data_IF_182612936677
#
_entry.id   IF_182612936677
#
_cell.length_a   1.000
_cell.length_b   1.000
_cell.length_c   1.000
_cell.angle_alpha   90.00
_cell.angle_beta   90.00
_cell.angle_gamma   90.00
#
_symmetry.space_group_name_H-M   'P 1'
#
loop_
_entity.id
_entity.type
_entity.pdbx_description
1 polymer ?
#
# COMPACT_ATOMS: atom_id res chain seq x y z
N UNK A 1 68.12 -18.70 43.61
CA UNK A 1 69.00 -18.83 42.28
C UNK A 1 68.56 -19.14 41.08
N UNK A 2 67.81 -18.98 40.01
CA UNK A 2 66.92 -18.46 39.07
C UNK A 2 66.82 -19.93 38.74
N UNK A 3 65.61 -20.34 37.80
CA UNK A 3 64.98 -20.13 36.55
C UNK A 3 63.73 -20.00 36.37
N UNK A 4 63.44 -19.65 34.73
CA UNK A 4 62.20 -19.12 34.19
C UNK A 4 61.05 -19.93 33.93
N UNK A 5 60.16 -19.30 33.70
CA UNK A 5 59.24 -20.20 32.99
C UNK A 5 57.47 -19.07 32.23
N UNK A 6 57.94 -18.69 31.24
CA UNK A 6 56.75 -17.95 30.71
C UNK A 6 56.00 -18.72 29.83
N UNK A 7 54.32 -18.54 30.27
CA UNK A 7 53.42 -18.06 29.06
C UNK A 7 52.34 -17.42 29.69
N UNK A 8 51.32 -16.78 28.60
CA UNK A 8 50.20 -15.88 28.63
C UNK A 8 49.14 -16.63 28.82
N UNK A 9 48.25 -16.67 29.70
CA UNK A 9 46.78 -17.17 29.34
C UNK A 9 46.02 -16.37 28.50
N UNK A 10 45.96 -16.92 27.70
CA UNK A 10 44.89 -16.37 26.08
C UNK A 10 43.32 -15.90 26.78
N UNK A 11 43.16 -14.12 26.39
CA UNK A 11 42.06 -13.95 27.09
C UNK A 11 41.33 -14.02 25.54
N UNK A 12 40.48 -15.05 24.87
CA UNK A 12 39.35 -15.11 23.91
C UNK A 12 38.29 -15.05 24.22
N UNK A 13 37.67 -13.81 24.24
CA UNK A 13 36.90 -13.47 24.16
C UNK A 13 36.05 -13.01 22.96
N UNK A 14 35.65 -13.97 22.37
CA UNK A 14 35.07 -14.12 21.21
C UNK A 14 33.76 -12.93 21.27
N UNK A 15 33.64 -11.94 20.41
CA UNK A 15 32.90 -10.95 20.27
C UNK A 15 32.38 -11.67 19.04
N UNK A 16 31.45 -12.66 18.97
CA UNK A 16 30.44 -13.07 17.55
C UNK A 16 29.70 -11.65 17.27
N UNK A 17 29.90 -11.01 16.13
CA UNK A 17 29.92 -10.00 15.51
C UNK A 17 28.38 -10.36 14.50
N UNK A 18 27.20 -10.62 15.01
CA UNK A 18 26.30 -10.88 14.30
C UNK A 18 25.77 -10.02 13.75
N UNK A 19 26.15 -9.97 12.25
CA UNK A 19 25.80 -9.40 11.08
C UNK A 19 24.17 -9.67 10.70
N UNK A 20 23.35 -8.84 12.00
CA UNK A 20 21.63 -9.09 11.30
C UNK A 20 21.39 -8.42 10.11
N UNK A 21 21.52 -9.02 8.37
CA UNK A 21 21.56 -8.22 7.34
C UNK A 21 19.87 -8.48 7.17
N UNK A 22 19.35 -7.77 7.83
CA UNK A 22 17.50 -7.70 7.86
C UNK A 22 17.57 -6.93 6.52
N UNK A 23 16.55 -8.12 5.76
CA UNK A 23 16.59 -7.89 4.64
C UNK A 23 15.29 -6.94 4.43
N UNK A 24 15.41 -5.74 3.67
CA UNK A 24 14.64 -4.88 3.62
C UNK A 24 12.75 -5.23 3.18
N UNK A 25 12.07 -5.19 3.77
CA UNK A 25 10.52 -5.22 3.71
C UNK A 25 10.26 -5.33 1.92
N UNK A 26 9.16 -6.19 1.31
CA UNK A 26 9.15 -5.86 0.19
C UNK A 26 8.36 -4.37 -0.17
N UNK A 27 8.64 -3.93 -0.95
CA UNK A 27 8.57 -2.56 -1.34
C UNK A 27 6.82 -2.53 -1.68
N UNK A 28 6.06 -0.79 -1.03
CA UNK A 28 4.78 -0.93 -1.30
C UNK A 28 4.46 -0.66 -2.53
N UNK A 29 3.08 -0.74 -3.35
CA UNK A 29 3.00 -0.54 -4.78
C UNK A 29 3.62 0.32 -4.95
N UNK A 30 3.55 0.70 -6.20
CA UNK A 30 4.13 2.07 -6.70
C UNK A 30 3.01 2.77 -6.66
N UNK A 31 2.92 4.48 -5.76
CA UNK A 31 2.11 4.98 -6.00
C UNK A 31 1.53 5.69 -6.72
N UNK A 32 0.28 5.86 -7.45
CA UNK A 32 -0.22 6.06 -8.70
C UNK A 32 0.39 6.97 -9.29
N UNK A 33 0.94 7.65 -10.68
CA UNK A 33 1.77 8.43 -10.92
C UNK A 33 1.13 9.48 -11.54
N UNK A 34 -0.65 9.76 -11.69
CA UNK A 34 -1.02 10.84 -11.41
C UNK A 34 -2.33 10.95 -11.26
N UNK A 35 -3.38 11.67 -10.92
CA UNK A 35 -4.53 11.92 -10.34
C UNK A 35 -5.74 11.13 -11.16
N UNK A 36 -6.96 10.53 -10.08
CA UNK A 36 -7.36 9.76 -10.71
C UNK A 36 -7.99 10.25 -11.97
N UNK A 37 -8.66 9.33 -13.26
CA UNK A 37 -9.43 9.53 -13.86
C UNK A 37 -10.67 10.69 -13.55
N UNK A 38 -10.70 12.28 -14.33
CA UNK A 38 -12.06 12.87 -14.16
C UNK A 38 -11.89 13.94 -13.28
N UNK A 39 -11.20 13.87 -12.40
CA UNK A 39 -10.47 14.92 -11.19
C UNK A 39 -10.39 16.11 -11.96
N UNK A 40 -9.29 15.92 -12.85
CA UNK A 40 -9.46 17.40 -14.29
C UNK A 40 -10.50 18.53 -14.50
N UNK A 41 -11.62 17.32 -14.35
CA UNK A 41 -12.74 17.90 -14.70
C UNK A 41 -13.80 18.51 -13.97
N UNK A 42 -13.12 18.19 -12.53
CA UNK A 42 -13.97 18.84 -11.60
C UNK A 42 -13.03 19.73 -10.93
N UNK A 43 -11.77 19.56 -10.60
CA UNK A 43 -10.77 20.38 -9.42
C UNK A 43 -10.57 21.49 -10.11
N UNK A 44 -10.48 22.68 -9.30
CA UNK A 44 -9.74 23.57 -9.94
C UNK A 44 -8.38 23.75 -10.26
N UNK A 45 -8.13 24.46 -11.14
CA UNK A 45 -6.73 24.30 -11.63
C UNK A 45 -5.16 24.75 -10.84
N UNK A 46 -5.75 24.93 -9.92
CA UNK A 46 -4.71 25.11 -8.96
C UNK A 46 -4.58 23.95 -7.36
N UNK A 47 -5.61 23.42 -7.72
CA UNK A 47 -5.71 22.13 -7.01
C UNK A 47 -5.31 21.17 -7.56
N UNK A 48 -5.99 20.98 -8.53
CA UNK A 48 -4.87 19.85 -9.37
C UNK A 48 -3.72 19.74 -10.00
N UNK A 49 -2.97 20.88 -9.59
CA UNK A 49 -1.62 21.20 -10.31
C UNK A 49 -1.02 20.76 -8.92
N UNK A 50 -1.45 21.03 -7.60
CA UNK A 50 -1.12 20.82 -6.33
C UNK A 50 -1.14 19.26 -6.39
N UNK A 51 -2.29 18.61 -6.31
CA UNK A 51 -2.26 17.01 -6.26
C UNK A 51 -1.32 16.84 -7.29
N UNK A 52 -1.30 17.03 -8.57
CA UNK A 52 -0.15 16.06 -9.60
C UNK A 52 1.42 16.10 -9.14
N UNK A 53 1.51 17.34 -8.03
CA UNK A 53 2.91 17.23 -7.77
C UNK A 53 3.02 16.33 -6.71
N UNK A 54 2.20 16.10 -5.98
CA UNK A 54 2.28 15.60 -4.74
C UNK A 54 2.62 14.10 -5.36
N UNK A 55 1.69 13.33 -6.36
CA UNK A 55 1.90 12.73 -7.28
C UNK A 55 3.43 11.75 -7.60
N UNK A 56 3.58 13.44 -8.11
CA UNK A 56 5.26 12.96 -8.86
C UNK A 56 6.17 13.39 -8.19
N UNK A 57 6.29 13.60 -6.75
CA UNK A 57 7.39 13.79 -5.63
C UNK A 57 7.74 12.28 -5.35
N UNK A 58 9.14 12.18 -5.81
CA UNK A 58 9.36 10.65 -5.12
C UNK A 58 10.28 11.08 -4.01
N UNK A 59 10.13 12.00 -3.64
CA UNK A 59 10.82 12.59 -2.46
C UNK A 59 9.96 12.07 -1.21
N UNK A 60 8.48 12.30 -1.31
CA UNK A 60 7.48 11.66 -0.63
C UNK A 60 7.19 10.21 -0.61
N UNK A 61 7.52 9.78 0.97
CA UNK A 61 6.60 8.45 1.52
C UNK A 61 5.24 8.50 0.65
N UNK A 62 4.81 7.01 0.67
CA UNK A 62 3.37 6.92 0.57
C UNK A 62 2.80 7.22 1.75
N UNK A 63 2.99 7.37 2.91
CA UNK A 63 1.92 7.77 3.97
C UNK A 63 1.75 10.00 3.92
N UNK A 64 3.39 10.04 3.35
CA UNK A 64 3.50 11.27 3.38
C UNK A 64 2.37 12.03 2.12
N UNK A 65 2.15 11.36 0.90
CA UNK A 65 1.47 11.56 -0.62
C UNK A 65 0.07 11.30 0.36
N UNK A 66 -0.65 10.40 0.90
CA UNK A 66 -2.04 10.06 1.52
C UNK A 66 -2.40 11.39 2.27
N UNK A 67 -1.47 11.77 3.44
CA UNK A 67 -1.50 13.04 3.77
C UNK A 67 -1.96 14.42 3.71
N UNK A 68 -0.67 14.25 2.34
CA UNK A 68 -0.83 15.58 1.61
C UNK A 68 -2.34 15.84 0.66
N UNK A 69 -2.16 14.85 0.19
CA UNK A 69 -3.26 14.64 -0.81
C UNK A 69 -4.96 14.75 0.15
N UNK A 70 -4.94 13.88 1.56
CA UNK A 70 -6.45 13.96 2.15
C UNK A 70 -6.47 15.66 2.75
N UNK A 71 -5.00 16.04 3.11
CA UNK A 71 -5.51 17.58 3.69
C UNK A 71 -6.03 18.36 2.49
N UNK A 72 -5.08 18.62 1.15
CA UNK A 72 -5.89 19.45 -0.22
C UNK A 72 -7.78 18.95 -0.21
N UNK A 73 -7.84 17.69 0.07
CA UNK A 73 -9.19 17.47 -0.47
C UNK A 73 -10.03 18.19 0.83
N UNK A 74 -9.61 17.91 1.80
CA UNK A 74 -10.05 18.16 3.19
C UNK A 74 -10.84 19.91 2.64
N UNK A 75 -9.76 20.30 2.35
CA UNK A 75 -9.85 21.71 1.71
C UNK A 75 -10.66 22.64 0.97
N UNK A 76 -11.55 21.28 0.12
CA UNK A 76 -12.16 21.55 -0.70
C UNK A 76 -14.05 22.35 -0.30
N UNK A 77 -14.53 22.79 -0.81
CA UNK A 77 -16.08 23.16 -1.14
C UNK A 77 -16.57 21.40 -0.96
N UNK A 78 -17.65 21.25 -0.06
CA UNK A 78 -18.86 19.47 -0.19
C UNK A 78 -19.18 20.00 -2.09
N UNK A 79 -19.63 20.88 -2.18
CA UNK A 79 -20.10 21.11 -3.79
C UNK A 79 -19.34 20.21 -4.94
N UNK A 80 -17.69 20.61 -4.57
CA UNK A 80 -16.76 20.06 -5.45
C UNK A 80 -16.75 18.83 -5.24
N UNK A 81 -16.27 18.23 -3.73
CA UNK A 81 -16.09 16.55 -3.50
C UNK A 81 -17.70 15.94 -3.93
N UNK A 82 -18.64 16.59 -4.08
CA UNK A 82 -19.58 15.60 -4.63
C UNK A 82 -19.52 15.44 -5.88
N UNK A 83 -18.86 16.40 -6.92
CA UNK A 83 -18.74 15.92 -8.24
C UNK A 83 -17.80 15.31 -8.46
N UNK A 84 -16.51 14.93 -7.55
CA UNK A 84 -15.48 13.92 -7.72
C UNK A 84 -16.15 12.65 -8.05
N UNK A 85 -15.54 11.91 -9.59
CA UNK A 85 -16.05 10.56 -9.64
C UNK A 85 -15.83 9.46 -8.63
N UNK A 86 -16.51 8.90 -8.24
CA UNK A 86 -15.81 7.60 -8.08
C UNK A 86 -15.26 6.90 -8.54
N UNK A 87 -14.15 5.64 -7.91
CA UNK A 87 -13.69 4.85 -8.55
C UNK A 87 -14.48 3.98 -10.45
N UNK A 88 -14.51 3.58 -11.33
CA UNK A 88 -14.96 3.13 -11.97
C UNK A 88 -15.42 1.47 -11.60
N UNK A 89 -14.85 1.32 -10.71
CA UNK A 89 -15.22 -0.12 -10.20
C UNK A 89 -17.07 -0.03 -9.54
N UNK A 90 -17.52 1.37 -8.96
CA UNK A 90 -18.38 1.48 -7.83
C UNK A 90 -19.24 2.15 -8.92
N UNK A 91 -18.88 2.17 -10.33
CA UNK A 91 -20.27 2.18 -11.13
C UNK A 91 -21.40 1.42 -10.53
N UNK A 92 -21.24 -0.22 -10.72
CA UNK A 92 -22.37 -1.27 -10.60
C UNK A 92 -22.65 -1.10 -9.43
N UNK A 93 -22.13 -0.26 -8.15
CA UNK A 93 -23.17 -0.31 -7.10
C UNK A 93 -24.78 0.51 -6.49
N UNK A 94 -25.00 0.23 -5.66
CA UNK A 94 -26.31 0.47 -5.91
C UNK A 94 -26.34 1.75 -4.83
N UNK A 95 -27.34 2.77 -5.74
CA UNK A 95 -27.38 4.37 -5.11
C UNK A 95 -27.14 4.61 -3.54
N UNK A 96 -27.71 4.02 -2.68
CA UNK A 96 -27.59 4.02 -1.22
C UNK A 96 -25.88 4.01 -0.41
N UNK A 97 -25.30 3.17 -1.24
CA UNK A 97 -23.99 2.74 -1.41
C UNK A 97 -23.34 3.92 -1.82
N UNK A 98 -23.56 4.44 -3.01
CA UNK A 98 -22.85 5.75 -3.81
C UNK A 98 -22.98 6.95 -2.61
N UNK A 99 -23.89 6.87 -2.08
CA UNK A 99 -24.24 7.77 -1.33
C UNK A 99 -23.77 7.50 0.00
N UNK A 100 -23.60 6.42 0.91
CA UNK A 100 -22.98 6.32 2.16
C UNK A 100 -20.92 6.78 1.92
N UNK A 101 -20.81 6.43 0.82
CA UNK A 101 -19.14 6.62 0.43
C UNK A 101 -19.05 7.63 0.01
N UNK A 102 -19.78 8.81 -0.73
CA UNK A 102 -19.71 10.40 -0.93
C UNK A 102 -19.87 10.87 0.46
N UNK A 103 -21.11 10.47 1.62
CA UNK A 103 -21.01 10.98 3.10
C UNK A 103 -19.95 11.07 3.86
N UNK A 104 -19.19 9.76 3.50
CA UNK A 104 -17.75 9.51 3.84
C UNK A 104 -16.23 10.30 3.59
N UNK A 105 -16.68 10.60 2.20
CA UNK A 105 -15.61 11.43 1.80
C UNK A 105 -15.58 12.77 1.72
N UNK A 106 -16.66 13.35 2.22
CA UNK A 106 -16.80 14.91 3.05
C UNK A 106 -16.31 14.68 4.71
N UNK A 107 -16.44 13.77 5.45
CA UNK A 107 -16.02 13.88 6.23
C UNK A 107 -14.82 13.90 7.01
N UNK A 108 -14.46 15.64 7.22
CA UNK A 108 -13.59 16.28 7.77
C UNK A 108 -12.88 15.98 9.24
N UNK A 109 -13.53 14.88 10.34
CA UNK A 109 -13.53 14.13 10.97
C UNK A 109 -12.19 13.26 10.96
N UNK A 110 -12.48 12.43 9.62
CA UNK A 110 -11.86 11.56 9.23
C UNK A 110 -10.53 11.83 8.54
N UNK A 111 -9.28 10.86 9.09
CA UNK A 111 -8.23 10.72 7.81
C UNK A 111 -8.59 9.66 6.72
N UNK A 112 -7.87 9.98 6.12
CA UNK A 112 -8.04 8.88 4.94
C UNK A 112 -8.20 7.67 4.71
N UNK A 113 -6.85 6.81 5.88
CA UNK A 113 -7.35 5.37 6.35
C UNK A 113 -8.23 5.27 6.93
N UNK A 114 -9.44 5.94 8.17
CA UNK A 114 -10.65 5.76 8.41
C UNK A 114 -11.15 6.05 7.11
N UNK A 115 -11.24 6.58 6.17
CA UNK A 115 -12.36 7.25 4.80
C UNK A 115 -12.20 5.49 4.45
N UNK A 116 -10.99 5.18 4.27
CA UNK A 116 -11.04 3.53 3.08
C UNK A 116 -11.43 2.69 4.09
N UNK A 117 -10.98 2.74 5.52
CA UNK A 117 -11.41 1.44 6.26
C UNK A 117 -13.04 1.38 6.53
N UNK A 118 -13.95 2.44 6.70
CA UNK A 118 -15.62 2.86 6.16
C UNK A 118 -16.09 2.21 4.91
N UNK A 119 -15.51 3.13 3.96
CA UNK A 119 -15.42 2.69 2.33
C UNK A 119 -16.08 0.90 2.22
N UNK A 120 -14.66 0.59 3.04
CA UNK A 120 -14.73 -0.81 3.02
C UNK A 120 -15.81 -1.47 3.84
N UNK A 121 -15.79 -0.92 4.82
CA UNK A 121 -16.95 -1.38 5.46
C UNK A 121 -18.48 -1.56 4.64
N UNK A 122 -18.74 -0.37 3.96
CA UNK A 122 -19.85 -0.42 3.20
C UNK A 122 -20.01 -0.96 1.97
N UNK A 123 -19.23 -1.59 1.12
CA UNK A 123 -18.89 -2.56 -0.03
C UNK A 123 -18.75 -4.10 0.29
N UNK A 124 -18.15 -4.53 2.09
CA UNK A 124 -18.64 -5.27 2.48
C UNK A 124 -19.76 -5.60 3.02
N UNK A 125 -20.48 -4.78 3.27
CA UNK A 125 -21.87 -5.28 3.96
C UNK A 125 -22.74 -5.42 2.81
N UNK A 126 -22.15 -5.20 1.07
CA UNK A 126 -22.76 -5.26 0.13
C UNK A 126 -23.48 -7.13 -0.36
N UNK A 127 -24.70 -7.05 -0.77
CA UNK A 127 -24.75 -8.59 -1.56
C UNK A 127 -23.96 -9.43 -2.02
N UNK A 128 -23.17 -10.49 -1.90
CA UNK A 128 -22.60 -10.99 -3.01
C UNK A 128 -22.43 -10.88 -3.96
N UNK A 129 -23.48 -10.87 -4.56
CA UNK A 129 -23.85 -10.52 -6.41
C UNK A 129 -23.16 -9.55 -6.74
N UNK A 130 -23.26 -8.46 -5.91
CA UNK A 130 -22.80 -6.66 -6.42
C UNK A 130 -21.38 -6.72 -6.19
N UNK A 131 -20.73 -7.47 -4.80
CA UNK A 131 -19.26 -7.55 -4.36
C UNK A 131 -18.49 -8.33 -5.50
N UNK A 132 -18.78 -8.86 -5.83
CA UNK A 132 -18.35 -9.66 -6.71
C UNK A 132 -18.39 -8.62 -8.24
N UNK A 133 -18.44 -7.64 -8.56
CA UNK A 133 -18.37 -6.86 -9.45
C UNK A 133 -18.09 -5.99 -9.24
N UNK A 134 -17.22 -5.66 -8.29
CA UNK A 134 -15.93 -4.99 -7.43
C UNK A 134 -14.52 -5.76 -8.25
N UNK A 135 -13.37 -5.86 -9.26
CA UNK A 135 -12.45 -6.48 -9.44
C UNK A 135 -11.93 -6.59 -7.91
N UNK A 136 -10.84 -8.07 -7.87
CA UNK A 136 -10.36 -8.50 -6.56
C UNK A 136 -9.12 -6.94 -6.94
N UNK A 137 -8.41 -6.67 -5.59
CA UNK A 137 -6.57 -6.09 -5.67
C UNK A 137 -5.92 -6.48 -6.52
N UNK A 138 -5.36 -6.46 -7.36
CA UNK A 138 -4.92 -6.55 -8.26
C UNK A 138 -3.59 -7.24 -7.41
N UNK A 139 -3.03 -8.41 -7.76
CA UNK A 139 -2.29 -9.46 -7.26
C UNK A 139 -0.74 -8.75 -7.72
N UNK A 140 0.44 -8.35 -6.90
CA UNK A 140 1.61 -7.62 -7.31
C UNK A 140 2.05 -8.71 -8.59
N UNK A 141 3.04 -8.04 -9.15
CA UNK A 141 3.73 -8.72 -10.72
C UNK A 141 4.31 -9.70 -10.41
N UNK A 142 4.90 -9.84 -9.36
CA UNK A 142 5.65 -11.49 -8.49
C UNK A 142 4.97 -12.16 -8.29
N UNK A 143 3.69 -12.20 -8.31
CA UNK A 143 2.45 -13.35 -7.79
C UNK A 143 2.69 -14.32 -8.47
N UNK A 144 2.78 -14.55 -9.53
CA UNK A 144 2.58 -15.73 -10.74
C UNK A 144 4.71 -16.39 -10.28
N UNK A 145 4.91 -15.97 -10.25
CA UNK A 145 6.50 -16.74 -9.55
C UNK A 145 6.60 -16.70 -8.01
N UNK A 146 5.67 -16.72 -7.14
CA UNK A 146 5.70 -17.27 -5.69
C UNK A 146 5.69 -18.86 -5.94
N UNK A 147 5.98 -19.43 -5.14
CA UNK A 147 5.89 -20.77 -4.61
C UNK A 147 4.05 -20.89 -4.81
N UNK A 148 3.72 -22.06 -5.22
CA UNK A 148 2.56 -22.70 -5.16
C UNK A 148 1.85 -22.36 -3.86
N UNK A 149 2.75 -23.33 -2.91
CA UNK A 149 1.88 -22.73 -1.24
C UNK A 149 1.66 -21.42 -0.76
N UNK A 150 3.22 -20.26 -1.19
CA UNK A 150 2.84 -18.87 -1.12
C UNK A 150 1.52 -18.42 -1.96
N UNK A 151 1.20 -18.94 -3.14
CA UNK A 151 -0.04 -18.43 -4.28
C UNK A 151 -0.94 -18.95 -3.02
N UNK A 152 -1.09 -19.76 -2.84
CA UNK A 152 -2.27 -20.35 -2.23
C UNK A 152 -2.79 -19.77 -1.02
N UNK A 153 -2.02 -19.45 -0.06
CA UNK A 153 -1.91 -18.69 1.06
C UNK A 153 -2.88 -17.44 1.28
N UNK A 154 -1.63 -16.72 -0.04
CA UNK A 154 -2.43 -15.53 -0.73
C UNK A 154 -3.73 -15.08 -1.31
N UNK A 155 -3.76 -16.44 -2.41
CA UNK A 155 -5.33 -16.48 -2.90
C UNK A 155 -6.53 -16.05 -1.21
N UNK A 156 -6.24 -17.27 -0.75
CA UNK A 156 -6.72 -17.33 1.07
C UNK A 156 -7.03 -16.69 1.39
N UNK A 157 -6.18 -15.50 1.41
CA UNK A 157 -6.23 -14.27 2.44
C UNK A 157 -7.35 -13.45 1.75
N UNK A 158 -7.24 -13.11 -0.05
CA UNK A 158 -7.38 -12.39 -0.71
C UNK A 158 -8.88 -12.42 -0.95
N UNK A 159 -9.80 -13.93 -0.94
CA UNK A 159 -10.70 -14.34 -0.70
C UNK A 159 -11.63 -14.32 0.42
N UNK A 160 -10.71 -14.84 1.29
CA UNK A 160 -11.48 -14.25 2.93
C UNK A 160 -11.84 -13.04 3.18
N UNK A 161 -13.76 -13.48 2.91
CA UNK A 161 -14.62 -12.03 2.93
C UNK A 161 -14.78 -11.30 4.33
N UNK A 162 -14.14 -12.23 5.64
CA UNK A 162 -14.35 -11.72 6.94
C UNK A 162 -13.12 -10.90 7.15
N UNK A 163 -12.26 -10.32 6.10
CA UNK A 163 -11.39 -9.58 6.27
C UNK A 163 -11.31 -8.01 5.92
N UNK A 164 -11.39 -7.43 7.04
CA UNK A 164 -11.40 -5.94 6.46
C UNK A 164 -10.07 -5.66 5.98
N UNK A 165 -9.80 -4.34 4.84
CA UNK A 165 -8.65 -4.32 4.23
C UNK A 165 -7.38 -4.03 4.53
N UNK A 166 -7.43 -3.39 6.46
CA UNK A 166 -5.87 -3.54 6.99
C UNK A 166 -5.76 -4.80 7.30
N UNK A 167 -6.69 -5.63 7.80
CA UNK A 167 -6.57 -7.09 8.01
C UNK A 167 -5.84 -7.78 7.08
N UNK A 168 -6.26 -7.14 5.58
CA UNK A 168 -5.84 -8.39 4.50
C UNK A 168 -4.22 -8.33 3.87
N UNK A 169 -4.24 -6.85 4.63
CA UNK A 169 -3.24 -5.71 3.68
C UNK A 169 -2.00 -6.27 5.04
N UNK A 170 -2.60 -6.72 6.34
CA UNK A 170 -1.28 -6.92 7.08
C UNK A 170 -1.40 -8.59 6.92
N UNK A 171 -2.08 -9.26 6.92
CA UNK A 171 -1.60 -10.99 6.53
C UNK A 171 -1.42 -10.99 4.87
N UNK A 172 -1.58 -10.18 4.78
CA UNK A 172 -0.41 -10.16 2.98
C UNK A 172 0.97 -9.88 3.56
N UNK A 173 0.97 -9.40 3.94
CA UNK A 173 2.35 -8.45 4.90
C UNK A 173 3.18 -9.40 5.65
N UNK A 174 2.80 -10.17 6.36
CA UNK A 174 3.11 -11.53 7.12
C UNK A 174 3.69 -12.61 6.45
N UNK A 175 2.61 -12.78 5.36
CA UNK A 175 3.28 -13.52 4.20
C UNK A 175 4.02 -13.45 3.62
N UNK A 176 4.29 -12.07 3.06
CA UNK A 176 5.16 -11.53 2.25
C UNK A 176 6.18 -11.82 2.83
N UNK A 177 6.71 -11.11 4.42
CA UNK A 177 7.89 -11.33 5.23
C UNK A 177 8.06 -12.63 5.77
N UNK A 178 7.25 -13.85 5.48
CA UNK A 178 7.65 -15.20 6.12
C UNK A 178 8.32 -15.68 4.36
N UNK A 179 8.76 -15.08 3.43
CA UNK A 179 8.75 -16.17 2.36
C UNK A 179 10.79 -16.18 2.53
N UNK A 180 11.40 -17.33 2.63
CA UNK A 180 12.36 -17.56 2.57
C UNK A 180 13.30 -16.92 1.68
N UNK A 181 14.62 -16.75 1.70
CA UNK A 181 15.33 -15.64 1.10
C UNK A 181 15.74 -16.20 -0.18
N UNK A 182 15.36 -17.31 -0.08
CA UNK A 182 16.04 -18.49 -1.51
C UNK A 182 15.01 -17.65 -2.49
N UNK A 183 13.72 -17.92 -1.80
CA UNK A 183 12.46 -17.48 -2.71
C UNK A 183 12.48 -15.67 -2.80
N UNK A 184 12.48 -14.92 -2.27
CA UNK A 184 13.02 -14.02 -2.28
C UNK A 184 13.84 -13.33 -3.28
N UNK A 185 14.97 -13.78 -3.31
CA UNK A 185 15.93 -13.72 -4.47
C UNK A 185 16.03 -14.20 -5.68
N UNK A 186 14.74 -14.93 -5.79
CA UNK A 186 14.54 -15.82 -6.91
C UNK A 186 13.35 -14.56 -7.54
N UNK A 187 12.77 -14.09 -7.26
CA UNK A 187 11.74 -12.98 -7.45
C UNK A 187 12.40 -11.97 -8.47
N UNK A 188 11.48 -11.25 -9.37
CA UNK A 188 11.85 -10.52 -10.34
C UNK A 188 12.69 -9.16 -9.68
N UNK A 189 13.32 -8.34 -10.04
CA UNK A 189 14.13 -7.42 -9.71
C UNK A 189 12.38 -6.34 -9.82
N UNK A 190 12.21 -5.08 -8.87
CA UNK A 190 11.36 -4.39 -9.94
C UNK A 190 11.52 -3.69 -10.67
N UNK A 191 11.01 -3.49 -12.23
CA UNK A 191 11.67 -3.10 -13.40
C UNK A 191 11.95 -1.37 -13.06
N UNK A 192 13.08 -0.93 -13.42
CA UNK A 192 14.00 0.12 -13.55
C UNK A 192 12.96 1.32 -13.33
N UNK A 193 12.73 1.96 -12.64
CA UNK A 193 11.62 3.60 -12.77
C UNK A 193 11.99 4.02 -13.94
N UNK A 194 10.95 4.89 -14.71
CA UNK A 194 10.69 5.42 -16.05
C UNK A 194 12.06 5.75 -16.19
N UNK A 195 12.37 6.53 -17.34
CA UNK A 195 13.59 7.71 -17.46
C UNK A 195 12.87 9.15 -17.58
N UNK A 196 13.91 9.82 -16.81
CA UNK A 196 12.98 11.06 -16.76
C UNK A 196 12.98 11.48 -18.13
N UNK A 197 11.87 12.15 -18.49
CA UNK A 197 11.18 12.96 -19.58
C UNK A 197 12.77 14.14 -19.74
N UNK A 198 14.04 14.13 -20.78
CA UNK A 198 14.45 15.02 -20.70
C UNK A 198 14.15 16.60 -21.01
N UNK A 199 14.16 17.40 -20.00
CA UNK A 199 14.13 18.96 -19.97
C UNK A 199 14.58 19.58 -21.30
#
# INVERSE_FOLDING_TARGET
MLSVTLLVVLFAVTVSVTLETSLPPPLPPPFPPDVPPGFDKVLPPETLARLRQIHRDDKLTWKQKEEKIGAILNQLPDEILDKLPLPPEFDHLPDDAKKKIREIGRDRQLTMAQKHQKISSVIGALPPNIRRLIPPPVPPPVFDQLPAEVRNQLKAVLKDESLNWEERHRKIHAIMKSLPEEVVRALPRPPPPPPRPSV
#
